data_IF_213396984206
#
_entry.id   IF_213396984206
#
_cell.length_a   1.000
_cell.length_b   1.000
_cell.length_c   1.000
_cell.angle_alpha   90.00
_cell.angle_beta   90.00
_cell.angle_gamma   90.00
#
_symmetry.space_group_name_H-M   'P 1'
#
loop_
_entity.id
_entity.type
_entity.pdbx_description
1 polymer ?
#
# COMPACT_ATOMS: atom_id res chain seq x y z
N UNK A 1 35.25 -56.61 55.98
CA UNK A 1 34.61 -55.90 56.47
C UNK A 1 34.47 -54.66 55.63
N UNK A 2 33.58 -54.61 54.26
CA UNK A 2 32.42 -54.11 54.29
C UNK A 2 32.60 -52.40 54.21
N UNK A 3 32.27 -52.01 53.31
CA UNK A 3 31.52 -51.83 51.85
C UNK A 3 31.15 -50.18 51.49
N UNK A 4 31.40 -50.50 49.88
CA UNK A 4 30.63 -49.79 48.98
C UNK A 4 30.76 -48.18 49.11
N UNK A 5 31.41 -47.49 48.00
CA UNK A 5 30.64 -47.02 46.92
C UNK A 5 30.34 -45.96 46.48
N UNK A 6 31.06 -44.58 45.40
CA UNK A 6 30.80 -43.48 45.28
C UNK A 6 30.84 -42.86 44.01
N UNK A 7 29.73 -43.32 43.04
CA UNK A 7 29.50 -42.93 42.02
C UNK A 7 30.52 -42.40 40.94
N UNK A 8 30.74 -43.04 39.77
CA UNK A 8 30.68 -42.95 38.72
C UNK A 8 29.20 -42.78 38.03
N UNK A 9 29.29 -41.44 37.64
CA UNK A 9 28.56 -40.40 36.57
C UNK A 9 29.33 -39.59 35.59
N UNK A 10 29.89 -40.02 34.37
CA UNK A 10 30.31 -38.95 33.43
C UNK A 10 29.02 -39.49 32.22
N UNK A 11 27.86 -38.67 32.53
CA UNK A 11 26.93 -38.78 31.52
C UNK A 11 27.29 -38.40 30.02
N UNK A 12 26.85 -39.29 29.28
CA UNK A 12 27.32 -39.10 28.16
C UNK A 12 26.01 -38.40 27.55
N UNK A 13 26.64 -36.79 26.96
CA UNK A 13 25.23 -36.40 25.95
C UNK A 13 25.94 -35.47 24.96
N UNK A 14 27.12 -36.37 23.83
CA UNK A 14 27.21 -35.24 22.68
C UNK A 14 27.07 -36.28 21.35
N UNK A 15 25.58 -36.66 21.37
CA UNK A 15 25.12 -37.28 20.00
C UNK A 15 24.13 -36.55 19.40
N UNK A 16 23.53 -35.72 19.65
CA UNK A 16 22.09 -35.04 19.41
C UNK A 16 22.19 -34.08 18.97
N UNK A 17 23.08 -33.03 19.00
CA UNK A 17 23.15 -31.84 18.45
C UNK A 17 23.61 -31.26 17.22
N UNK A 18 24.10 -32.41 16.18
CA UNK A 18 24.33 -32.06 15.08
C UNK A 18 22.82 -32.07 14.76
N UNK A 19 22.56 -33.19 14.52
CA UNK A 19 21.23 -32.97 13.36
C UNK A 19 20.20 -32.45 13.72
N UNK A 20 20.11 -31.46 14.76
CA UNK A 20 19.29 -30.18 15.55
C UNK A 20 19.64 -29.34 14.49
N UNK A 21 20.77 -29.06 14.25
CA UNK A 21 21.27 -27.56 13.46
C UNK A 21 21.34 -27.89 12.02
N UNK A 22 21.36 -29.23 11.52
CA UNK A 22 20.70 -29.13 10.17
C UNK A 22 20.12 -28.62 10.00
N UNK A 23 18.59 -29.16 10.81
CA UNK A 23 17.07 -28.43 10.70
C UNK A 23 17.27 -27.42 10.80
N UNK A 24 18.11 -26.57 11.75
CA UNK A 24 17.67 -25.17 12.18
C UNK A 24 18.54 -24.30 11.07
N UNK A 25 19.37 -24.56 10.13
CA UNK A 25 19.55 -24.18 8.75
C UNK A 25 18.81 -24.05 7.78
N UNK A 26 18.75 -25.50 7.58
CA UNK A 26 17.71 -25.70 6.61
C UNK A 26 15.90 -24.55 6.95
N UNK A 27 15.64 -24.65 8.03
CA UNK A 27 14.66 -24.39 8.36
C UNK A 27 14.87 -22.29 8.18
N UNK A 28 16.14 -22.11 8.80
CA UNK A 28 16.54 -20.66 8.45
C UNK A 28 16.62 -20.32 6.93
N UNK A 29 17.37 -21.13 6.64
CA UNK A 29 17.12 -20.98 4.80
C UNK A 29 15.65 -21.30 3.77
N UNK A 30 15.13 -21.36 4.49
CA UNK A 30 13.80 -21.79 3.83
C UNK A 30 13.16 -20.37 4.61
N UNK A 31 13.26 -20.06 5.38
CA UNK A 31 12.08 -18.20 5.77
C UNK A 31 13.14 -17.46 5.34
N UNK A 32 14.59 -17.46 5.04
CA UNK A 32 15.53 -16.47 4.25
C UNK A 32 15.06 -16.24 2.64
N UNK A 33 14.59 -17.66 1.94
CA UNK A 33 13.92 -17.27 0.49
C UNK A 33 12.98 -17.09 0.34
N UNK A 34 11.97 -16.85 1.08
CA UNK A 34 10.37 -16.51 1.19
C UNK A 34 10.51 -15.14 1.00
N UNK A 35 11.51 -13.92 1.38
CA UNK A 35 12.07 -12.85 0.71
C UNK A 35 12.35 -12.05 0.02
N UNK A 36 12.92 -13.43 -0.73
CA UNK A 36 13.17 -13.33 -2.71
C UNK A 36 12.13 -12.78 -3.54
N UNK A 37 11.52 -12.09 -3.03
CA UNK A 37 9.92 -11.35 -4.08
C UNK A 37 11.04 -10.87 -5.55
N UNK A 38 10.60 -11.18 -6.36
CA UNK A 38 11.17 -10.62 -7.80
C UNK A 38 10.86 -8.73 -7.53
N UNK A 39 11.90 -8.56 -7.66
CA UNK A 39 12.16 -6.98 -7.90
C UNK A 39 11.39 -6.74 -8.83
N UNK A 40 10.19 -6.40 -8.39
CA UNK A 40 8.94 -5.44 -9.63
C UNK A 40 9.20 -4.31 -10.04
N UNK A 41 9.86 -4.04 -11.05
CA UNK A 41 10.25 -3.00 -11.75
C UNK A 41 8.64 -1.73 -11.56
N UNK A 42 9.72 -1.22 -10.65
CA UNK A 42 8.52 0.65 -10.26
C UNK A 42 8.40 1.48 -11.08
N UNK A 43 9.09 0.89 -12.02
CA UNK A 43 9.18 2.11 -12.95
C UNK A 43 7.93 3.14 -14.08
N UNK A 44 7.37 3.34 -13.51
CA UNK A 44 5.93 3.66 -14.12
C UNK A 44 6.00 3.35 -16.31
N UNK A 45 5.63 2.83 -16.29
CA UNK A 45 4.71 2.34 -17.83
C UNK A 45 3.72 3.56 -17.91
N UNK A 46 3.15 3.27 -19.49
CA UNK A 46 2.66 4.75 -19.58
C UNK A 46 0.90 3.90 -19.15
N UNK A 47 0.50 2.42 -18.89
CA UNK A 47 -0.88 2.01 -18.73
C UNK A 47 -0.32 2.29 -17.65
N UNK A 48 0.32 1.99 -16.46
CA UNK A 48 0.34 2.43 -14.74
C UNK A 48 -0.11 3.89 -14.70
N UNK A 49 0.48 5.02 -15.38
CA UNK A 49 0.10 6.48 -15.45
C UNK A 49 -1.55 6.37 -15.97
N UNK A 50 -2.12 6.14 -17.01
CA UNK A 50 -3.68 6.22 -18.07
C UNK A 50 -4.11 5.33 -16.25
N UNK A 51 -3.86 4.45 -15.13
CA UNK A 51 -4.61 3.99 -14.54
C UNK A 51 -4.17 4.91 -12.98
N UNK A 52 -3.21 5.40 -12.74
CA UNK A 52 -3.15 6.29 -11.69
C UNK A 52 -4.47 7.86 -11.49
N UNK A 53 -3.91 8.16 -12.94
CA UNK A 53 -4.44 9.37 -13.49
C UNK A 53 -6.49 8.72 -13.35
N UNK A 54 -6.51 7.58 -13.81
CA UNK A 54 -8.22 7.78 -13.38
C UNK A 54 -8.61 7.13 -11.62
N UNK A 55 -7.61 6.87 -10.64
CA UNK A 55 -7.61 7.44 -9.39
C UNK A 55 -8.15 8.65 -9.31
N UNK A 56 -7.39 9.68 -9.38
CA UNK A 56 -6.87 10.49 -9.05
C UNK A 56 -8.26 11.47 -9.53
N UNK A 57 -8.78 11.42 -10.69
CA UNK A 57 -9.92 11.52 -11.28
C UNK A 57 -11.03 10.99 -10.27
N UNK A 58 -10.73 10.16 -10.39
CA UNK A 58 -11.78 9.45 -9.13
C UNK A 58 -11.92 10.00 -7.96
N UNK A 59 -10.85 10.62 -6.95
CA UNK A 59 -10.73 11.19 -6.39
C UNK A 59 -11.84 13.03 -6.09
N UNK A 60 -10.99 13.19 -7.21
CA UNK A 60 -11.87 14.71 -7.89
C UNK A 60 -13.41 14.79 -7.99
N UNK A 61 -13.56 13.37 -8.46
CA UNK A 61 -15.22 13.15 -8.63
C UNK A 61 -15.83 13.18 -7.06
N UNK A 62 -15.21 12.40 -6.16
CA UNK A 62 -15.37 11.95 -4.54
C UNK A 62 -15.29 13.10 -4.19
N UNK A 63 -14.52 14.71 -4.58
CA UNK A 63 -14.45 15.82 -3.78
C UNK A 63 -15.34 16.77 -3.99
N UNK A 64 -15.67 16.46 -5.33
CA UNK A 64 -17.28 17.42 -5.84
C UNK A 64 -18.49 17.20 -5.16
N UNK A 65 -18.82 15.43 -4.75
CA UNK A 65 -19.42 14.95 -5.29
C UNK A 65 -19.52 14.82 -3.18
N UNK A 66 -19.34 15.31 -2.15
CA UNK A 66 -19.10 15.52 -1.12
C UNK A 66 -19.35 16.74 -0.59
N UNK A 67 -19.75 17.47 -1.71
CA UNK A 67 -20.85 18.87 -0.80
C UNK A 67 -20.11 19.52 -0.24
N UNK A 68 -18.82 19.88 0.04
CA UNK A 68 -18.13 20.84 0.84
C UNK A 68 -17.32 21.91 -0.11
N UNK A 69 -17.33 21.98 -1.28
CA UNK A 69 -16.29 22.56 -2.42
C UNK A 69 -17.02 23.67 -2.68
N UNK A 70 -15.89 24.69 -2.26
CA UNK A 70 -15.79 26.14 -2.95
C UNK A 70 -16.33 26.41 -4.14
N UNK A 71 -16.42 27.36 -4.94
CA UNK A 71 -16.53 27.64 -6.65
C UNK A 71 -14.91 27.80 -7.03
N UNK A 72 -13.98 28.17 -6.17
CA UNK A 72 -12.55 28.24 -6.49
C UNK A 72 -11.84 27.34 -6.82
N UNK A 73 -12.16 26.37 -5.93
CA UNK A 73 -11.36 24.96 -5.40
C UNK A 73 -11.97 23.99 -6.25
N UNK A 74 -13.22 23.73 -6.76
CA UNK A 74 -14.31 23.61 -7.84
C UNK A 74 -13.38 23.26 -9.17
N UNK A 75 -13.01 25.05 -9.57
CA UNK A 75 -12.50 25.69 -11.00
C UNK A 75 -10.51 25.12 -10.94
N UNK A 76 -10.25 25.36 -9.69
CA UNK A 76 -8.80 24.36 -9.71
C UNK A 76 -8.84 22.95 -10.01
N UNK A 77 -9.96 21.96 -9.54
CA UNK A 77 -10.22 20.85 -9.54
C UNK A 77 -9.83 20.24 -10.96
N UNK A 78 -11.02 21.45 -11.97
CA UNK A 78 -11.30 21.11 -13.29
C UNK A 78 -9.73 21.69 -14.04
N UNK A 79 -9.24 22.39 -13.34
CA UNK A 79 -8.03 22.97 -14.58
C UNK A 79 -7.07 22.29 -14.37
N UNK A 80 -6.64 21.17 -13.45
CA UNK A 80 -6.01 20.39 -12.90
C UNK A 80 -6.25 18.89 -12.95
N UNK A 81 -7.11 18.96 -13.44
CA UNK A 81 -7.48 17.23 -14.46
C UNK A 81 -7.83 17.61 -15.58
N UNK A 82 -8.00 18.43 -15.94
CA UNK A 82 -7.99 18.19 -18.01
C UNK A 82 -6.24 18.54 -17.90
N UNK A 83 -5.44 19.10 -17.08
CA UNK A 83 -3.82 19.38 -17.18
C UNK A 83 -3.63 17.90 -17.07
N UNK A 84 -3.28 17.11 -16.55
CA UNK A 84 -3.37 15.71 -15.80
C UNK A 84 -3.73 14.76 -16.96
N UNK A 85 -4.91 14.83 -17.88
CA UNK A 85 -5.84 14.25 -18.68
C UNK A 85 -4.93 14.45 -20.10
N UNK A 86 -4.51 15.74 -20.37
CA UNK A 86 -3.62 15.81 -21.47
C UNK A 86 -1.94 15.63 -21.51
N UNK A 87 -1.29 15.71 -20.32
CA UNK A 87 0.06 15.18 -19.68
C UNK A 87 -0.01 13.60 -19.84
N UNK A 88 -0.75 13.13 -19.22
CA UNK A 88 -0.93 11.77 -19.80
C UNK A 88 -1.51 11.10 -20.84
N UNK A 89 -2.15 11.79 -21.35
CA UNK A 89 -1.82 11.67 -23.21
C UNK A 89 -0.67 11.92 -24.36
N UNK A 90 -0.59 12.85 -23.90
CA UNK A 90 1.28 13.27 -24.24
C UNK A 90 1.81 11.82 -24.02
N UNK A 91 2.27 11.24 -22.95
CA UNK A 91 2.87 10.28 -22.80
C UNK A 91 2.34 9.01 -23.64
N UNK A 92 1.55 8.75 -23.54
CA UNK A 92 0.96 7.81 -24.44
C UNK A 92 0.94 7.85 -26.09
N UNK A 93 1.04 8.88 -26.20
CA UNK A 93 1.38 9.33 -28.06
C UNK A 93 2.69 9.62 -28.07
N UNK A 94 3.64 10.14 -27.00
CA UNK A 94 4.92 9.93 -27.65
C UNK A 94 5.37 9.89 -25.98
N UNK A 95 5.89 8.62 -25.99
CA UNK A 95 6.54 8.54 -24.76
C UNK A 95 7.76 8.47 -24.53
N UNK A 96 8.35 9.27 -23.69
CA UNK A 96 9.66 9.70 -22.97
C UNK A 96 9.94 9.84 -21.70
N UNK A 97 11.13 10.25 -20.98
CA UNK A 97 11.23 10.59 -19.59
C UNK A 97 10.91 12.21 -19.28
N UNK A 98 10.48 12.69 -20.18
CA UNK A 98 10.54 14.57 -19.75
C UNK A 98 8.67 14.50 -19.83
N UNK A 99 8.03 13.38 -20.47
CA UNK A 99 6.57 13.81 -20.63
C UNK A 99 6.22 12.61 -19.77
N UNK A 100 6.92 11.69 -19.39
CA UNK A 100 6.60 10.51 -17.78
C UNK A 100 7.03 11.34 -16.96
N UNK A 101 7.62 12.15 -16.67
CA UNK A 101 7.54 13.08 -15.30
C UNK A 101 6.36 14.50 -15.26
N UNK A 102 6.03 14.90 -16.67
CA UNK A 102 5.63 15.64 -16.52
C UNK A 102 3.92 15.30 -16.42
N UNK A 103 3.71 14.01 -16.90
CA UNK A 103 2.43 13.46 -16.28
C UNK A 103 2.33 12.93 -14.60
N UNK A 104 3.61 12.65 -14.35
CA UNK A 104 3.57 12.33 -13.06
C UNK A 104 3.26 13.34 -12.31
N UNK A 105 3.95 14.25 -12.27
CA UNK A 105 3.63 15.97 -11.83
C UNK A 105 2.66 16.20 -12.13
N UNK A 106 1.61 16.43 -12.91
CA UNK A 106 0.20 16.50 -13.23
C UNK A 106 -0.49 16.15 -12.64
N UNK A 107 -0.65 14.82 -12.32
CA UNK A 107 -1.27 13.52 -11.69
C UNK A 107 -1.53 13.86 -10.21
N UNK A 108 0.24 14.47 -9.75
CA UNK A 108 0.23 14.56 -8.28
C UNK A 108 -0.07 15.75 -8.00
N UNK A 109 -0.79 16.69 -8.90
CA UNK A 109 -0.67 18.34 -8.28
C UNK A 109 -2.68 17.81 -8.22
N UNK A 110 -2.60 17.01 -8.87
CA UNK A 110 -4.42 16.77 -9.14
C UNK A 110 -4.26 15.79 -7.36
N UNK A 111 -4.21 14.88 -7.21
CA UNK A 111 -4.16 14.29 -6.08
C UNK A 111 -3.96 15.33 -4.67
N UNK A 112 -3.39 16.17 -4.62
CA UNK A 112 -3.21 17.22 -3.73
C UNK A 112 -3.91 17.92 -3.46
N UNK A 113 -5.17 18.73 -4.48
CA UNK A 113 -5.76 19.40 -4.31
C UNK A 113 -7.13 18.54 -4.05
N UNK A 114 -6.92 17.04 -3.95
CA UNK A 114 -8.11 16.29 -3.72
C UNK A 114 -7.96 15.86 -2.54
N UNK A 115 -7.04 15.51 -1.80
CA UNK A 115 -7.19 14.98 -0.71
C UNK A 115 -8.00 15.72 0.09
N UNK A 116 -8.60 14.98 1.04
CA UNK A 116 -9.43 15.53 2.20
C UNK A 116 -8.51 16.51 3.26
N UNK A 117 -8.86 17.36 3.85
CA UNK A 117 -8.31 18.01 4.75
C UNK A 117 -8.65 17.28 6.39
N UNK A 118 -7.89 16.29 6.68
CA UNK A 118 -8.09 15.45 8.11
C UNK A 118 -8.50 16.08 8.70
N UNK A 119 -9.58 15.93 9.47
CA UNK A 119 -9.70 16.27 10.34
C UNK A 119 -11.65 16.67 10.90
N UNK A 120 -12.42 16.23 9.65
CA UNK A 120 -13.78 16.45 9.90
C UNK A 120 -14.51 15.23 9.23
N UNK A 121 -14.84 14.45 10.81
CA UNK A 121 -15.89 12.97 10.60
C UNK A 121 -17.16 13.81 9.91
N UNK A 122 -17.34 13.41 8.65
CA UNK A 122 -18.99 13.66 8.61
C UNK A 122 -19.63 12.90 9.37
N UNK A 123 -20.08 13.10 10.50
CA UNK A 123 -21.17 11.95 10.81
C UNK A 123 -22.05 11.41 10.38
N UNK A 124 -21.89 9.90 10.65
CA UNK A 124 -22.76 8.99 9.76
C UNK A 124 -24.15 9.71 10.04
N UNK A 125 -24.94 10.27 9.07
CA UNK A 125 -26.38 10.35 9.15
C UNK A 125 -27.30 9.47 10.18
N UNK A 126 -27.40 9.44 11.38
CA UNK A 126 -28.48 8.87 11.69
C UNK A 126 -29.96 9.00 11.49
N UNK A 127 -29.99 8.56 10.24
CA UNK A 127 -31.61 8.68 9.52
C UNK A 127 -32.08 7.20 9.38
N UNK A 128 -31.56 6.31 10.84
CA UNK A 128 -32.74 5.74 10.63
C UNK A 128 -33.70 5.94 12.16
N UNK A 129 -34.57 6.50 11.79
CA UNK A 129 -35.72 6.97 12.89
C UNK A 129 -36.97 6.29 12.03
N UNK A 130 -37.45 5.71 12.66
CA UNK A 130 -38.68 4.94 12.51
C UNK A 130 -39.25 3.98 11.81
N UNK A 131 -38.47 2.60 12.33
CA UNK A 131 -39.46 1.83 12.15
C UNK A 131 -39.99 0.47 13.05
N UNK A 132 -40.07 0.49 14.26
CA UNK A 132 -39.78 -0.50 15.23
C UNK A 132 -40.74 0.41 16.53
N UNK A 133 -41.86 0.38 16.11
CA UNK A 133 -42.68 0.82 16.96
C UNK A 133 -44.44 0.93 16.67
N UNK A 134 -44.60 -0.95 16.48
CA UNK A 134 -46.20 -1.13 16.45
C UNK A 134 -46.41 -2.34 15.97
N UNK A 135 -46.55 -2.92 17.28
CA UNK A 135 -47.60 -4.16 17.32
C UNK A 135 -47.55 -5.10 18.88
#
# INVERSE_FOLDING_TARGET
>A
MSTEDGARASASATGWSWRFRWRALALCGALAACQASPVVSTRPTPHTLVYSYMIAHGMARGAVMSGGITPHRLTEIIVLDHAALLAVAREETSPGDSNMQAANSAIERLIAVTEPMDGAPSEPSVQTRSAAGAR
#
